data_IF_655150708018
#
_entry.id   IF_655150708018
#
_cell.length_a   1.000
_cell.length_b   1.000
_cell.length_c   1.000
_cell.angle_alpha   90.00
_cell.angle_beta   90.00
_cell.angle_gamma   90.00
#
_symmetry.space_group_name_H-M   'P 1'
#
loop_
_entity.id
_entity.type
_entity.pdbx_description
1 polymer ?
#
# COMPACT_ATOMS: atom_id res chain seq x y z
N UNK A 1 10.95 2.26 4.57
CA UNK A 1 10.66 0.89 4.49
C UNK A 1 11.92 0.60 5.03
N UNK A 2 11.80 -0.26 6.19
CA UNK A 2 12.91 -0.83 7.23
C UNK A 2 13.28 -1.82 5.78
N UNK A 3 14.41 -2.15 5.22
CA UNK A 3 15.02 -3.49 4.50
C UNK A 3 15.33 -4.33 5.26
N UNK A 4 15.24 -5.56 5.78
CA UNK A 4 15.82 -6.33 6.35
C UNK A 4 16.24 -7.50 5.53
N UNK A 5 17.70 -7.78 5.67
CA UNK A 5 18.17 -8.71 5.10
C UNK A 5 18.29 -10.46 5.56
N UNK A 6 17.64 -11.17 5.10
CA UNK A 6 17.11 -12.67 5.36
C UNK A 6 18.43 -13.71 4.79
N UNK A 7 19.12 -14.29 5.59
CA UNK A 7 19.98 -15.11 5.57
C UNK A 7 19.24 -16.80 5.71
N UNK A 8 19.45 -17.41 3.91
CA UNK A 8 18.81 -18.97 4.27
C UNK A 8 20.23 -20.21 4.55
N UNK A 9 19.93 -20.67 5.03
CA UNK A 9 20.74 -21.70 5.58
C UNK A 9 21.18 -22.62 4.46
N UNK A 10 21.88 -23.94 4.65
CA UNK A 10 21.63 -24.74 3.40
C UNK A 10 20.78 -25.69 4.02
N UNK A 11 20.69 -25.87 5.37
CA UNK A 11 19.37 -27.06 5.87
C UNK A 11 18.19 -26.45 5.30
N UNK A 12 18.09 -25.24 5.62
CA UNK A 12 16.44 -24.84 4.96
C UNK A 12 16.42 -25.09 3.52
N UNK A 13 17.82 -24.74 2.45
CA UNK A 13 17.94 -24.94 1.32
C UNK A 13 17.76 -26.15 0.80
N UNK A 14 17.94 -27.33 1.46
CA UNK A 14 17.90 -28.58 1.03
C UNK A 14 16.88 -28.97 1.46
N UNK A 15 16.43 -28.43 2.15
CA UNK A 15 14.62 -28.91 2.93
C UNK A 15 13.39 -28.91 1.79
N UNK A 16 13.83 -27.85 0.90
CA UNK A 16 12.98 -26.92 -0.16
C UNK A 16 13.33 -27.16 -1.18
N UNK A 17 14.34 -28.43 -1.60
CA UNK A 17 14.94 -28.65 -2.78
C UNK A 17 15.53 -27.92 -3.60
N UNK A 18 16.33 -26.35 -3.16
CA UNK A 18 16.51 -25.46 -3.54
C UNK A 18 17.72 -25.73 -4.69
N UNK A 19 17.31 -24.66 -5.80
CA UNK A 19 18.45 -24.95 -6.41
C UNK A 19 18.98 -23.19 -7.37
N UNK A 20 19.86 -23.19 -7.37
CA UNK A 20 20.43 -22.01 -7.37
C UNK A 20 20.72 -21.78 -8.52
N UNK A 21 20.67 -21.02 -9.54
CA UNK A 21 21.19 -20.55 -10.80
C UNK A 21 21.71 -19.31 -10.75
N UNK A 22 23.33 -19.72 -10.72
CA UNK A 22 23.95 -18.63 -10.82
C UNK A 22 23.85 -17.55 -12.03
N UNK A 23 23.75 -17.93 -13.57
CA UNK A 23 23.76 -17.64 -14.43
C UNK A 23 22.38 -17.01 -14.84
N UNK A 24 21.76 -17.39 -14.32
CA UNK A 24 20.15 -16.35 -14.65
C UNK A 24 19.81 -16.17 -13.33
N UNK A 25 20.83 -15.57 -12.45
CA UNK A 25 19.93 -14.64 -11.25
C UNK A 25 19.18 -15.61 -10.08
N UNK A 26 18.78 -16.84 -10.06
CA UNK A 26 17.67 -17.27 -9.66
C UNK A 26 17.80 -18.22 -9.02
N UNK A 27 17.16 -18.66 -8.23
CA UNK A 27 16.86 -19.57 -6.92
C UNK A 27 15.65 -20.78 -7.39
N UNK A 28 15.40 -21.65 -7.37
CA UNK A 28 14.03 -22.59 -7.82
C UNK A 28 14.09 -23.41 -6.68
N UNK A 29 12.61 -23.77 -6.41
CA UNK A 29 12.25 -24.12 -4.77
C UNK A 29 11.28 -25.23 -5.57
N UNK A 30 12.18 -26.16 -5.21
CA UNK A 30 10.65 -27.82 -5.50
C UNK A 30 11.59 -28.20 -6.77
N UNK A 31 10.80 -28.91 -7.92
CA UNK A 31 11.39 -29.64 -8.84
C UNK A 31 12.02 -28.64 -10.16
N UNK A 32 12.81 -29.23 -10.70
CA UNK A 32 13.67 -28.02 -11.74
C UNK A 32 12.31 -28.37 -13.32
N UNK A 33 11.26 -29.17 -13.26
CA UNK A 33 10.80 -29.42 -14.45
C UNK A 33 9.27 -29.13 -14.16
N UNK A 34 8.89 -28.69 -12.97
CA UNK A 34 7.68 -28.42 -12.29
C UNK A 34 8.27 -27.42 -11.27
N UNK A 35 8.73 -26.12 -10.61
CA UNK A 35 9.08 -25.58 -9.76
C UNK A 35 7.75 -25.27 -9.42
N UNK A 36 8.03 -25.51 -7.77
CA UNK A 36 6.47 -24.60 -6.90
C UNK A 36 6.59 -23.26 -6.80
N UNK A 37 7.88 -22.56 -6.80
CA UNK A 37 8.55 -20.87 -6.42
C UNK A 37 9.77 -20.95 -7.07
N UNK A 38 10.17 -19.82 -7.40
CA UNK A 38 11.24 -19.19 -8.08
C UNK A 38 11.28 -17.68 -8.22
N UNK A 39 12.76 -17.63 -6.83
CA UNK A 39 12.61 -16.81 -6.65
C UNK A 39 14.07 -15.71 -7.66
N UNK A 40 13.43 -14.85 -7.56
CA UNK A 40 14.21 -14.08 -8.97
C UNK A 40 15.28 -13.00 -8.46
N UNK A 41 16.72 -12.75 -8.33
CA UNK A 41 17.61 -12.36 -8.24
C UNK A 41 17.36 -10.95 -8.72
N UNK A 42 18.03 -9.49 -7.90
CA UNK A 42 18.13 -8.43 -8.43
C UNK A 42 19.39 -8.78 -8.99
N UNK A 43 18.93 -8.44 -10.31
CA UNK A 43 19.98 -7.86 -11.58
C UNK A 43 19.81 -6.42 -10.98
N UNK A 44 21.19 -5.71 -11.45
CA UNK A 44 21.12 -4.43 -11.44
C UNK A 44 20.14 -3.89 -12.69
N UNK A 45 19.25 -4.54 -12.77
CA UNK A 45 18.19 -3.44 -13.43
C UNK A 45 18.03 -2.64 -12.65
N UNK A 46 18.39 -1.32 -13.29
CA UNK A 46 17.83 0.06 -13.24
C UNK A 46 17.08 0.00 -12.11
N UNK A 47 17.39 0.70 -11.05
CA UNK A 47 16.48 0.88 -10.38
C UNK A 47 15.06 1.49 -10.53
N UNK A 48 13.96 0.44 -9.86
CA UNK A 48 12.95 0.88 -10.47
C UNK A 48 12.93 2.78 -9.86
N UNK A 49 12.78 3.52 -10.35
CA UNK A 49 12.80 4.60 -9.85
C UNK A 49 11.45 5.26 -8.66
N UNK A 50 11.17 5.10 -7.55
CA UNK A 50 10.43 5.00 -6.96
C UNK A 50 10.49 6.84 -6.98
N UNK A 51 9.05 7.69 -7.32
CA UNK A 51 9.42 9.06 -6.87
C UNK A 51 8.22 9.33 -5.76
N UNK A 52 8.30 9.96 -4.85
CA UNK A 52 7.36 10.78 -4.27
C UNK A 52 6.30 11.18 -5.05
N UNK A 53 5.15 11.16 -4.36
CA UNK A 53 3.75 11.76 -5.40
C UNK A 53 3.90 13.66 -5.82
N UNK A 54 4.71 14.44 -4.74
CA UNK A 54 5.27 15.48 -5.00
C UNK A 54 5.84 15.48 -6.28
N UNK A 55 6.78 15.34 -6.99
CA UNK A 55 7.57 14.71 -7.90
C UNK A 55 6.75 14.54 -8.85
N UNK A 56 6.25 13.32 -8.96
CA UNK A 56 4.76 12.73 -9.90
C UNK A 56 4.32 13.87 -10.14
N UNK A 57 3.47 14.67 -9.56
CA UNK A 57 2.46 15.95 -9.31
C UNK A 57 3.02 16.67 -10.28
N UNK A 58 4.97 16.92 -9.84
CA UNK A 58 5.63 17.92 -10.84
C UNK A 58 5.93 17.51 -12.51
N UNK A 59 5.74 16.24 -12.35
CA UNK A 59 5.86 15.60 -14.16
C UNK A 59 4.93 15.83 -14.60
N UNK A 60 3.90 15.28 -14.04
CA UNK A 60 2.19 15.57 -14.52
C UNK A 60 2.28 16.86 -15.20
N UNK A 61 2.74 18.03 -14.38
CA UNK A 61 2.25 19.66 -14.72
C UNK A 61 3.04 20.05 -15.90
N UNK A 62 4.71 19.02 -16.14
CA UNK A 62 5.45 19.83 -17.04
C UNK A 62 4.69 19.22 -18.32
N UNK A 63 4.22 18.26 -18.52
CA UNK A 63 2.67 17.41 -19.40
C UNK A 63 3.68 16.18 -19.72
N UNK A 64 4.20 15.61 -18.52
CA UNK A 64 4.51 13.68 -18.59
C UNK A 64 3.05 12.95 -18.75
N UNK A 65 2.98 11.60 -19.29
CA UNK A 65 1.89 10.84 -18.94
C UNK A 65 2.06 9.96 -17.87
N UNK A 66 0.99 10.03 -17.16
CA UNK A 66 0.69 9.39 -15.85
C UNK A 66 -0.74 8.11 -15.95
N UNK A 67 -0.24 7.05 -15.62
CA UNK A 67 -1.27 5.98 -15.53
C UNK A 67 -1.40 5.72 -14.26
N UNK A 68 -2.30 5.08 -13.66
CA UNK A 68 -3.06 4.72 -12.46
C UNK A 68 -3.23 3.46 -12.52
N UNK A 69 -2.77 2.36 -11.88
CA UNK A 69 -3.23 0.66 -11.82
C UNK A 69 -3.51 0.62 -10.66
N UNK A 70 -5.03 -0.12 -10.39
CA UNK A 70 -5.48 -0.57 -9.07
C UNK A 70 -4.83 -2.21 -9.08
N UNK A 71 -4.68 -2.34 -7.91
CA UNK A 71 -4.21 -3.98 -7.46
C UNK A 71 -6.07 -4.10 -6.88
N UNK A 72 -6.66 -4.89 -7.24
CA UNK A 72 -8.07 -5.57 -6.27
C UNK A 72 -8.02 -6.72 -6.11
N UNK A 73 -7.96 -7.32 -4.37
CA UNK A 73 -7.18 -9.17 -4.53
C UNK A 73 -8.79 -9.28 -4.89
N UNK A 74 -8.99 -10.58 -5.74
CA UNK A 74 -9.62 -11.64 -5.86
C UNK A 74 -10.18 -12.35 -4.82
N UNK A 75 -9.65 -12.78 -4.05
CA UNK A 75 -9.51 -13.96 -2.96
C UNK A 75 -10.75 -13.46 -2.08
N UNK A 76 -11.29 -12.15 -1.91
CA UNK A 76 -12.41 -11.22 -1.19
C UNK A 76 -13.34 -11.01 -1.72
N UNK A 77 -14.46 -11.18 -1.19
CA UNK A 77 -16.19 -10.85 -1.42
C UNK A 77 -15.96 -9.47 -1.07
N UNK A 78 -15.53 -8.66 -2.10
CA UNK A 78 -15.91 -7.06 -1.65
C UNK A 78 -16.90 -7.04 -0.73
N UNK A 79 -17.29 -6.41 0.18
CA UNK A 79 -18.43 -5.80 0.59
C UNK A 79 -19.23 -4.99 0.18
N UNK A 80 -20.35 -4.77 -0.64
CA UNK A 80 -20.99 -3.85 -1.18
C UNK A 80 -20.88 -2.59 -0.68
N UNK A 81 -21.19 -1.41 -1.14
CA UNK A 81 -21.06 -0.32 -0.52
C UNK A 81 -22.22 -0.19 0.37
N UNK A 82 -23.22 -1.18 0.38
CA UNK A 82 -24.59 -1.62 1.18
C UNK A 82 -23.88 -2.36 2.06
N UNK A 83 -23.14 -2.74 2.27
CA UNK A 83 -22.29 -3.39 3.41
C UNK A 83 -21.57 -2.15 4.16
N UNK A 84 -21.46 -1.42 3.98
CA UNK A 84 -20.62 -0.54 5.23
C UNK A 84 -21.30 0.22 5.75
N UNK A 85 -21.11 0.03 7.16
CA UNK A 85 -21.80 0.92 7.73
C UNK A 85 -21.89 2.73 7.67
N UNK A 86 -23.13 3.25 7.20
CA UNK A 86 -23.32 4.81 7.29
C UNK A 86 -22.84 5.18 8.57
N UNK A 87 -22.13 6.46 8.76
CA UNK A 87 -21.97 7.44 10.12
C UNK A 87 -23.12 7.61 10.71
N UNK A 88 -24.37 7.56 9.84
CA UNK A 88 -25.68 7.63 10.54
C UNK A 88 -26.41 6.80 11.48
N UNK A 89 -25.60 5.96 11.49
CA UNK A 89 -25.87 4.02 12.17
C UNK A 89 -25.62 4.38 13.59
N UNK A 90 -24.84 5.90 14.27
CA UNK A 90 -24.49 5.96 15.47
C UNK A 90 -24.88 6.50 16.12
N UNK A 91 -26.18 5.68 16.79
CA UNK A 91 -27.05 6.75 17.70
C UNK A 91 -26.18 7.50 19.05
N UNK A 92 -25.20 6.33 19.44
CA UNK A 92 -24.12 7.06 20.53
C UNK A 92 -23.37 7.70 20.23
N UNK A 93 -23.51 7.99 19.08
CA UNK A 93 -22.25 9.67 18.41
C UNK A 93 -23.52 10.70 18.27
N UNK A 94 -24.17 10.24 17.30
CA UNK A 94 -25.21 11.68 16.61
C UNK A 94 -26.72 11.43 17.45
N UNK A 95 -27.36 11.77 18.85
CA UNK A 95 -28.15 11.62 18.77
C UNK A 95 -29.47 12.71 17.93
N UNK A 96 -30.48 12.10 18.51
CA UNK A 96 -31.69 12.44 17.39
C UNK A 96 -31.74 14.47 17.89
N UNK A 97 -31.42 14.65 18.50
CA UNK A 97 -30.99 16.17 18.64
C UNK A 97 -29.82 17.40 18.29
N UNK A 98 -29.86 16.55 16.97
CA UNK A 98 -28.58 17.54 16.22
C UNK A 98 -28.67 17.48 14.36
N UNK A 99 -30.14 17.65 13.98
CA UNK A 99 -30.44 17.97 12.76
C UNK A 99 -29.41 18.41 11.60
N UNK A 100 -28.67 19.25 12.27
CA UNK A 100 -27.92 20.33 11.59
C UNK A 100 -26.38 19.86 11.00
N UNK A 101 -25.84 18.43 11.57
CA UNK A 101 -24.86 18.11 11.63
C UNK A 101 -24.19 17.47 9.95
N UNK A 102 -25.60 17.23 8.88
CA UNK A 102 -25.05 17.15 8.13
C UNK A 102 -25.93 17.79 7.08
N UNK A 103 -26.19 18.87 6.55
CA UNK A 103 -27.29 19.87 6.12
C UNK A 103 -27.20 18.80 4.95
N UNK A 104 -28.82 18.77 4.11
CA UNK A 104 -28.84 18.66 2.96
C UNK A 104 -27.84 18.94 1.68
N UNK A 105 -27.42 19.91 1.92
CA UNK A 105 -26.42 20.92 0.68
C UNK A 105 -25.02 20.74 1.46
N UNK A 106 -24.04 20.68 1.10
CA UNK A 106 -22.97 20.52 1.54
C UNK A 106 -22.55 22.54 2.16
N UNK A 107 -22.27 22.71 3.12
CA UNK A 107 -21.70 24.62 3.23
C UNK A 107 -20.65 24.91 2.30
N UNK A 108 -20.39 24.38 1.50
CA UNK A 108 -19.13 24.17 0.36
C UNK A 108 -17.99 23.67 1.02
N UNK A 109 -16.67 24.19 0.32
CA UNK A 109 -15.35 23.47 1.28
C UNK A 109 -15.24 24.87 2.09
N UNK A 110 -14.75 24.16 3.30
CA UNK A 110 -14.11 25.33 4.46
C UNK A 110 -13.15 26.30 3.92
N UNK A 111 -13.08 27.56 3.86
CA UNK A 111 -12.04 28.42 3.79
C UNK A 111 -11.28 27.72 4.74
N UNK A 112 -9.26 27.73 4.09
CA UNK A 112 -8.39 27.54 4.48
C UNK A 112 -7.89 27.91 5.25
N UNK A 113 -8.43 26.86 6.67
CA UNK A 113 -7.74 27.11 7.98
C UNK A 113 -6.39 27.03 8.43
N UNK A 114 -5.43 28.61 8.53
CA UNK A 114 -3.93 28.35 9.18
C UNK A 114 -4.38 27.22 10.45
N UNK A 115 -3.68 26.11 10.25
CA UNK A 115 -3.62 25.02 11.35
C UNK A 115 -2.26 25.11 12.15
N UNK A 116 -2.70 25.91 13.63
CA UNK A 116 -1.78 26.33 14.07
C UNK A 116 -1.77 25.42 15.70
N UNK A 117 -0.81 23.87 15.31
CA UNK A 117 -1.01 22.67 16.20
C UNK A 117 0.38 22.85 16.79
N UNK A 118 0.06 23.10 18.27
CA UNK A 118 1.65 23.14 19.03
C UNK A 118 1.31 21.76 19.48
N UNK A 119 2.50 21.09 19.43
CA UNK A 119 2.80 19.52 19.86
C UNK A 119 3.64 20.07 21.24
N UNK A 120 3.45 20.13 22.41
CA UNK A 120 4.38 19.85 23.81
C UNK A 120 4.38 18.52 23.66
N UNK A 121 5.83 18.33 24.01
CA UNK A 121 6.46 17.07 24.17
C UNK A 121 6.59 16.96 25.51
N UNK A 122 6.25 15.86 26.30
CA UNK A 122 6.69 15.72 27.73
C UNK A 122 7.59 15.25 27.49
N UNK A 123 9.15 15.53 28.58
CA UNK A 123 10.25 14.98 28.25
C UNK A 123 9.77 13.88 29.56
N UNK A 124 9.96 12.44 28.65
CA UNK A 124 10.49 10.85 29.68
C UNK A 124 11.28 10.79 29.93
#
# INVERSE_FOLDING_TARGET
MCEFDIILGIDWLTEHHATIDCRSYRVIFGDIHAPEFIYHGSLPRKSMQIISALQARTLLSHGCEGFLATIHDTTSDVPSIHDQPIVSEFPDVFPDEFPDVFPDELPGIPPVREVEFNIELILG
#
